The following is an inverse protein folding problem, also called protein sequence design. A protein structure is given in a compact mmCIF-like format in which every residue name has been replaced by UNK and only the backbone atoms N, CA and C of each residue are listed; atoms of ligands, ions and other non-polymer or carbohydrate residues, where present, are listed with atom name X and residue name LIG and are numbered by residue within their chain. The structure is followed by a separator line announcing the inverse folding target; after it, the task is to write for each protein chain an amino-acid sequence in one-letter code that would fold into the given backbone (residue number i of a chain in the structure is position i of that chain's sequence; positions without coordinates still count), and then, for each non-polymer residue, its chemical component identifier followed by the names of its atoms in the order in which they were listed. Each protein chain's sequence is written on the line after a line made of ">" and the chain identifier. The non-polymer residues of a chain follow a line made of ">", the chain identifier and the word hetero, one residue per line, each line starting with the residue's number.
data_IF_086068851839
#
_entry.id   IF_086068851839
#
_cell.length_a   1.000
_cell.length_b   1.000
_cell.length_c   1.000
_cell.angle_alpha   90.00
_cell.angle_beta   90.00
_cell.angle_gamma   90.00
#
_symmetry.space_group_name_H-M   'P 1'
#
loop_
_entity.id
_entity.type
_entity.pdbx_description
1 polymer ?
#
# COMPACT_ATOMS: atom_id res chain seq x y z
N UNK A 1 37.87 41.59 -1.94
CA UNK A 1 38.20 40.60 -1.68
C UNK A 1 37.76 39.34 -2.08
N UNK A 2 38.27 39.23 -3.23
CA UNK A 2 38.08 38.32 -4.46
C UNK A 2 38.62 36.86 -4.13
N UNK A 3 38.52 35.81 -3.95
CA UNK A 3 38.64 34.54 -4.02
C UNK A 3 38.11 34.00 -5.22
N UNK A 4 38.72 34.09 -6.55
CA UNK A 4 38.54 33.04 -7.84
C UNK A 4 39.67 32.08 -7.60
N UNK A 5 39.33 31.03 -7.85
CA UNK A 5 40.10 29.47 -8.06
C UNK A 5 39.50 28.33 -7.30
N UNK A 6 39.45 26.92 -8.27
CA UNK A 6 40.23 26.81 -9.74
C UNK A 6 39.84 26.07 -10.36
N UNK A 7 39.62 25.78 -11.56
CA UNK A 7 38.90 24.73 -12.45
C UNK A 7 39.91 23.56 -12.28
N UNK A 8 40.38 22.01 -12.02
CA UNK A 8 41.21 20.97 -12.82
C UNK A 8 40.49 19.97 -12.30
N UNK A 9 40.25 18.86 -12.57
CA UNK A 9 40.29 18.07 -14.08
C UNK A 9 40.32 16.96 -13.79
N UNK A 10 39.76 15.95 -14.30
CA UNK A 10 40.37 14.68 -14.04
C UNK A 10 38.96 13.78 -15.41
N UNK A 11 39.00 13.80 -16.79
CA UNK A 11 39.62 12.33 -16.92
C UNK A 11 38.68 11.28 -17.23
N UNK A 12 38.03 11.07 -18.68
CA UNK A 12 37.28 10.21 -18.76
C UNK A 12 38.33 8.42 -18.70
N UNK A 13 37.56 7.66 -18.26
CA UNK A 13 37.75 6.64 -18.90
C UNK A 13 36.93 5.67 -18.78
N UNK A 14 37.26 5.50 -20.31
CA UNK A 14 36.16 4.30 -21.29
C UNK A 14 36.22 2.70 -20.67
N UNK A 15 35.78 2.57 -19.91
CA UNK A 15 35.62 0.90 -19.67
C UNK A 15 34.51 -0.11 -20.72
N UNK A 16 35.40 -0.98 -20.86
CA UNK A 16 35.46 -1.95 -21.82
C UNK A 16 33.85 -2.47 -21.22
N UNK A 17 32.50 -2.92 -21.61
CA UNK A 17 31.60 -3.70 -21.41
C UNK A 17 31.70 -4.99 -22.06
N UNK A 18 32.58 -5.96 -21.34
CA UNK A 18 32.76 -7.52 -21.62
C UNK A 18 31.02 -7.87 -21.51
N UNK A 19 30.39 -8.41 -22.79
CA UNK A 19 29.29 -9.24 -22.91
C UNK A 19 29.57 -9.90 -22.35
N UNK A 20 28.75 -10.98 -20.95
CA UNK A 20 28.69 -11.98 -20.06
C UNK A 20 27.20 -12.76 -20.86
N UNK A 21 27.54 -13.62 -21.64
CA UNK A 21 26.86 -15.14 -21.72
C UNK A 21 25.25 -15.09 -20.73
N UNK A 22 24.43 -14.89 -22.04
CA UNK A 22 23.56 -15.37 -21.94
C UNK A 22 23.45 -16.96 -21.26
N UNK A 23 22.80 -17.64 -20.16
CA UNK A 23 22.19 -18.94 -20.04
C UNK A 23 20.69 -19.19 -19.92
N UNK A 24 20.65 -20.16 -21.09
CA UNK A 24 19.68 -21.11 -21.45
C UNK A 24 18.66 -21.56 -20.32
N UNK A 25 17.34 -20.62 -20.18
CA UNK A 25 16.54 -21.41 -18.98
C UNK A 25 15.44 -22.22 -19.55
N UNK A 26 15.83 -23.57 -18.46
CA UNK A 26 15.11 -24.99 -19.08
C UNK A 26 14.05 -24.71 -19.55
N UNK A 27 13.56 -25.47 -20.40
CA UNK A 27 12.27 -25.80 -21.07
C UNK A 27 11.26 -26.78 -20.16
N UNK A 28 10.23 -25.95 -19.93
CA UNK A 28 9.10 -26.11 -19.19
C UNK A 28 8.41 -27.62 -20.32
N UNK A 29 8.11 -28.78 -19.56
CA UNK A 29 7.29 -29.86 -20.43
C UNK A 29 5.90 -29.17 -20.42
N UNK A 30 5.69 -29.77 -21.83
CA UNK A 30 4.32 -29.02 -22.63
C UNK A 30 2.77 -29.38 -21.36
N UNK A 31 2.06 -28.84 -21.02
CA UNK A 31 0.78 -28.99 -20.56
C UNK A 31 0.14 -29.85 -21.83
N UNK A 32 -0.73 -30.62 -22.20
CA UNK A 32 -1.91 -31.36 -22.29
C UNK A 32 -3.18 -30.34 -22.49
N UNK A 33 -3.51 -30.16 -23.96
CA UNK A 33 -4.28 -29.09 -23.73
C UNK A 33 -5.58 -30.64 -24.61
N UNK A 34 -6.35 -30.42 -23.39
CA UNK A 34 -7.47 -31.30 -23.58
C UNK A 34 -8.63 -30.29 -24.30
N UNK A 35 -8.51 -30.51 -25.50
CA UNK A 35 -10.13 -30.32 -26.43
C UNK A 35 -11.19 -31.11 -25.38
N UNK A 36 -12.15 -29.80 -25.59
CA UNK A 36 -13.89 -30.66 -25.45
C UNK A 36 -14.26 -29.92 -24.60
N UNK A 37 -14.58 -28.28 -24.24
CA UNK A 37 -15.62 -27.58 -24.04
C UNK A 37 -16.52 -26.66 -24.37
N UNK A 38 -17.59 -27.04 -25.01
CA UNK A 38 -18.69 -26.80 -25.52
C UNK A 38 -18.77 -25.29 -25.45
N UNK A 39 -18.45 -24.66 -26.78
CA UNK A 39 -18.75 -23.10 -26.93
C UNK A 39 -20.23 -22.65 -27.09
N UNK A 40 -21.02 -22.47 -26.20
CA UNK A 40 -22.15 -21.64 -26.30
C UNK A 40 -22.23 -20.39 -26.62
N UNK A 41 -22.24 -19.79 -27.79
CA UNK A 41 -22.19 -18.53 -28.32
C UNK A 41 -22.86 -17.09 -27.32
N UNK A 42 -21.94 -16.53 -26.85
CA UNK A 42 -22.36 -15.57 -25.50
C UNK A 42 -23.33 -14.27 -26.40
N UNK A 43 -23.96 -14.30 -27.58
CA UNK A 43 -25.00 -13.89 -28.36
C UNK A 43 -26.20 -14.18 -27.96
N UNK A 44 -26.53 -14.85 -27.17
CA UNK A 44 -28.03 -15.70 -27.05
C UNK A 44 -28.55 -15.76 -25.96
N UNK A 45 -27.75 -15.43 -24.73
CA UNK A 45 -28.13 -14.79 -23.23
C UNK A 45 -28.50 -13.59 -22.84
N UNK A 46 -29.41 -12.94 -23.97
CA UNK A 46 -29.29 -11.95 -23.41
C UNK A 46 -30.29 -11.30 -24.47
N UNK A 47 -31.56 -12.14 -24.81
CA UNK A 47 -33.02 -11.82 -25.47
C UNK A 47 -34.20 -11.92 -24.87
N UNK A 48 -34.32 -10.97 -23.88
CA UNK A 48 -36.03 -11.04 -23.09
C UNK A 48 -35.46 -9.29 -21.98
N UNK A 49 -35.08 -8.41 -23.23
CA UNK A 49 -35.69 -7.31 -22.53
C UNK A 49 -37.08 -6.70 -23.10
N UNK A 50 -37.90 -6.98 -22.21
CA UNK A 50 -39.39 -6.35 -22.67
C UNK A 50 -39.15 -4.81 -22.73
N UNK A 51 -39.48 -4.64 -24.07
CA UNK A 51 -39.80 -3.20 -24.19
C UNK A 51 -40.14 -2.32 -22.92
N UNK A 52 -39.20 -1.26 -22.45
CA UNK A 52 -39.76 -0.45 -21.47
C UNK A 52 -40.29 0.65 -22.25
N UNK A 53 -41.79 1.41 -22.74
CA UNK A 53 -42.08 1.97 -22.98
C UNK A 53 -41.43 3.65 -22.56
N UNK A 54 -40.97 4.59 -23.35
CA UNK A 54 -40.60 5.89 -23.15
C UNK A 54 -41.75 6.56 -23.09
N UNK A 55 -42.18 6.96 -21.83
CA UNK A 55 -42.94 7.66 -21.55
C UNK A 55 -43.57 7.16 -19.51
N UNK A 56 -42.95 6.28 -19.03
CA UNK A 56 -43.40 5.75 -17.42
C UNK A 56 -41.77 6.39 -16.74
N UNK A 57 -42.80 7.98 -16.67
CA UNK A 57 -41.85 8.69 -15.59
C UNK A 57 -42.62 8.19 -14.34
N UNK A 58 -41.74 7.21 -13.21
CA UNK A 58 -41.94 7.43 -11.87
C UNK A 58 -42.07 8.29 -11.41
N UNK A 59 -43.24 8.62 -10.70
CA UNK A 59 -43.59 9.42 -9.71
C UNK A 59 -43.31 8.65 -8.60
N UNK A 60 -42.77 10.04 -7.21
CA UNK A 60 -42.57 9.51 -5.76
C UNK A 60 -41.55 8.28 -5.32
N UNK A 61 -40.31 8.06 -6.14
CA UNK A 61 -39.38 7.51 -5.66
C UNK A 61 -39.43 8.78 -4.52
N UNK A 62 -39.47 9.24 -3.38
CA UNK A 62 -39.55 10.13 -2.39
C UNK A 62 -38.14 9.87 -1.75
N UNK A 63 -37.52 11.10 -2.62
CA UNK A 63 -36.22 11.65 -1.66
C UNK A 63 -36.66 12.37 -0.34
N UNK A 64 -37.31 11.88 0.59
CA UNK A 64 -37.81 11.85 2.04
C UNK A 64 -36.24 12.09 2.98
N UNK A 65 -36.22 13.60 3.81
CA UNK A 65 -35.44 13.78 4.72
C UNK A 65 -35.47 12.60 5.58
N UNK A 66 -33.85 11.98 5.44
CA UNK A 66 -33.69 10.76 6.14
C UNK A 66 -34.31 10.98 7.30
N UNK A 67 -35.61 10.03 8.28
CA UNK A 67 -36.13 10.34 9.55
C UNK A 67 -34.97 10.08 10.55
N UNK A 68 -34.58 10.84 11.54
CA UNK A 68 -33.65 10.25 12.37
C UNK A 68 -34.21 9.03 13.49
N UNK A 69 -33.48 7.95 12.63
CA UNK A 69 -33.51 6.37 13.88
C UNK A 69 -33.18 7.07 15.16
N UNK A 70 -35.07 6.74 15.48
CA UNK A 70 -34.41 6.71 17.11
C UNK A 70 -34.93 5.37 17.46
N UNK A 71 -33.42 5.39 17.99
CA UNK A 71 -32.97 4.13 18.98
C UNK A 71 -33.97 3.59 19.76
N UNK A 72 -34.16 2.20 19.30
CA UNK A 72 -34.66 0.84 19.72
C UNK A 72 -34.65 1.04 21.62
N UNK A 73 -35.20 1.22 22.18
CA UNK A 73 -35.14 1.60 23.64
C UNK A 73 -34.72 0.22 24.36
N UNK A 74 -35.42 -0.94 23.49
CA UNK A 74 -34.88 -2.41 23.87
C UNK A 74 -33.01 -2.87 23.70
N UNK A 75 -32.76 -2.40 23.03
CA UNK A 75 -31.05 -2.78 22.54
C UNK A 75 -30.44 -2.42 23.59
N UNK A 76 -29.53 -3.51 23.98
CA UNK A 76 -28.20 -3.23 24.74
C UNK A 76 -27.19 -2.02 24.11
N UNK A 77 -26.56 -1.99 24.42
CA UNK A 77 -26.08 -0.44 23.98
C UNK A 77 -24.37 -1.27 23.32
N UNK A 78 -24.46 -1.29 22.16
CA UNK A 78 -23.50 -1.93 21.84
C UNK A 78 -22.11 -1.75 22.08
N UNK A 79 -20.99 -2.54 22.41
CA UNK A 79 -19.42 -1.95 22.71
C UNK A 79 -19.40 -0.82 21.63
N UNK A 80 -18.86 0.16 22.10
CA UNK A 80 -18.02 1.28 21.10
C UNK A 80 -16.87 0.22 20.42
N UNK A 81 -16.53 0.47 19.19
CA UNK A 81 -15.42 0.28 18.37
C UNK A 81 -14.28 1.41 18.86
N UNK A 82 -12.81 1.00 19.22
CA UNK A 82 -12.42 1.90 19.72
C UNK A 82 -11.77 2.10 18.56
N UNK A 83 -11.12 3.77 18.14
CA UNK A 83 -10.43 3.91 16.61
C UNK A 83 -9.74 5.51 17.26
N UNK A 84 -8.69 5.42 16.51
CA UNK A 84 -7.56 6.70 16.77
C UNK A 84 -8.24 7.85 16.01
N UNK A 85 -8.55 8.74 16.20
CA UNK A 85 -9.01 10.23 16.27
C UNK A 85 -7.87 10.92 14.80
N UNK A 86 -6.94 10.43 14.51
CA UNK A 86 -5.98 11.15 13.64
C UNK A 86 -4.25 10.31 13.32
N UNK A 87 -4.00 10.30 12.21
CA UNK A 87 -2.89 9.53 11.88
C UNK A 87 -1.64 9.65 12.59
N UNK A 88 -1.19 8.78 12.93
CA UNK A 88 -0.04 8.72 13.80
C UNK A 88 1.37 9.22 13.00
N UNK A 89 2.65 9.77 13.64
CA UNK A 89 3.48 10.13 12.64
C UNK A 89 4.35 8.80 12.22
N UNK A 90 4.49 7.71 12.20
CA UNK A 90 4.72 6.70 11.26
C UNK A 90 3.61 6.09 10.59
N UNK A 91 2.26 6.44 10.28
CA UNK A 91 1.59 5.87 9.48
C UNK A 91 2.00 6.11 7.94
N UNK A 92 1.89 4.83 7.56
CA UNK A 92 2.02 4.27 6.14
C UNK A 92 1.23 4.92 4.89
N UNK A 93 0.17 5.57 5.54
CA UNK A 93 -1.10 6.36 4.29
C UNK A 93 -0.71 7.67 4.50
N UNK A 94 0.27 7.87 4.92
CA UNK A 94 0.55 9.70 5.15
C UNK A 94 1.61 9.68 3.69
N UNK A 95 1.54 10.91 3.22
CA UNK A 95 2.33 11.01 1.81
C UNK A 95 3.79 11.52 2.61
N UNK A 96 3.92 12.17 4.22
CA UNK A 96 4.66 12.77 4.14
C UNK A 96 5.39 12.10 5.66
N UNK A 97 4.96 10.51 5.75
CA UNK A 97 5.75 9.68 6.27
C UNK A 97 6.58 9.52 5.64
N UNK A 98 8.04 8.74 6.44
CA UNK A 98 9.03 8.15 6.11
C UNK A 98 9.07 6.70 4.82
N UNK A 99 8.63 6.99 3.51
CA UNK A 99 9.04 5.51 2.90
C UNK A 99 10.29 4.77 3.37
N UNK A 100 9.74 2.74 3.04
CA UNK A 100 10.89 1.86 3.58
C UNK A 100 10.08 1.72 5.15
N UNK A 101 10.06 2.25 6.08
CA UNK A 101 9.59 2.12 7.33
C UNK A 101 8.78 0.79 7.47
N UNK A 102 7.62 0.33 6.31
CA UNK A 102 6.87 -0.83 6.92
C UNK A 102 7.62 -1.96 6.24
N UNK A 103 7.80 -3.58 6.71
CA UNK A 103 8.35 -4.65 5.92
C UNK A 103 7.36 -5.07 4.67
N UNK A 104 7.69 -5.93 3.99
CA UNK A 104 6.66 -6.21 3.02
C UNK A 104 5.86 -7.18 3.37
N UNK A 105 5.74 -7.69 4.33
CA UNK A 105 4.93 -8.35 5.51
C UNK A 105 3.79 -7.51 6.16
N UNK A 106 4.44 -6.51 6.55
CA UNK A 106 3.27 -5.31 7.32
C UNK A 106 2.57 -4.83 6.15
N UNK A 107 2.82 -4.82 5.16
CA UNK A 107 1.99 -4.44 4.02
C UNK A 107 1.44 -5.65 3.57
N UNK A 108 1.69 -7.11 3.45
CA UNK A 108 0.87 -8.16 3.41
C UNK A 108 -0.51 -8.22 4.29
N UNK A 109 -0.38 -7.93 5.62
CA UNK A 109 -1.36 -7.94 6.67
C UNK A 109 -2.00 -6.96 6.56
N UNK A 110 -1.52 -5.69 6.05
CA UNK A 110 -2.34 -4.42 5.60
C UNK A 110 -3.34 -4.94 4.22
N UNK A 111 -2.95 -5.33 3.68
CA UNK A 111 -3.64 -5.84 2.27
C UNK A 111 -4.64 -6.72 2.29
N UNK A 112 -4.89 -7.60 3.66
CA UNK A 112 -5.58 -8.60 3.88
C UNK A 112 -6.99 -7.88 4.28
N UNK A 113 -6.64 -6.84 5.49
CA UNK A 113 -7.66 -5.92 5.56
C UNK A 113 -8.54 -5.23 4.31
N UNK A 114 -7.45 -4.67 2.96
CA UNK A 114 -8.23 -3.87 2.55
C UNK A 114 -8.98 -4.39 1.79
N UNK A 115 -9.89 -3.64 0.51
CA UNK A 115 -10.05 -3.83 -0.96
C UNK A 115 -9.30 -4.81 -1.15
N UNK A 116 -9.53 -5.88 -2.09
CA UNK A 116 -9.15 -6.44 -3.15
C UNK A 116 -9.54 -6.57 -4.72
N UNK A 117 -9.16 -5.76 -5.48
CA UNK A 117 -9.70 -5.83 -6.96
C UNK A 117 -11.36 -6.20 -7.40
N UNK A 118 -12.17 -5.07 -7.25
CA UNK A 118 -13.43 -4.69 -7.13
C UNK A 118 -14.15 -5.48 -5.96
N UNK A 119 -13.80 -6.26 -4.79
CA UNK A 119 -14.46 -6.70 -4.34
C UNK A 119 -14.69 -6.31 -2.70
N UNK A 120 -15.41 -5.61 -1.71
CA UNK A 120 -15.50 -5.60 -1.07
C UNK A 120 -14.31 -6.48 -0.03
N UNK A 121 -13.74 -5.79 1.70
CA UNK A 121 -13.24 -6.95 2.48
C UNK A 121 -14.21 -7.44 3.24
N UNK A 122 -14.48 -9.00 3.20
CA UNK A 122 -15.40 -9.72 4.37
C UNK A 122 -15.37 -9.09 5.12
N UNK A 123 -16.72 -9.90 5.82
CA UNK A 123 -17.11 -9.47 7.98
C UNK A 123 -15.90 -10.08 8.16
N UNK A 124 -15.27 -11.32 8.29
CA UNK A 124 -14.27 -11.59 8.99
C UNK A 124 -12.95 -11.37 8.95
N UNK A 125 -12.48 -9.60 7.87
CA UNK A 125 -11.50 -9.38 7.51
C UNK A 125 -11.45 -8.42 8.89
N UNK A 126 -10.03 -8.56 9.61
CA UNK A 126 -9.46 -7.93 10.82
C UNK A 126 -9.81 -6.29 10.74
N UNK A 127 -9.91 -5.52 11.55
CA UNK A 127 -9.52 -4.30 11.07
C UNK A 127 -8.02 -4.05 11.28
N UNK A 128 -7.61 -3.09 10.53
CA UNK A 128 -6.35 -3.01 10.39
C UNK A 128 -6.07 -1.87 11.81
N UNK A 129 -4.94 -2.04 12.79
CA UNK A 129 -4.44 -1.47 13.69
C UNK A 129 -3.67 -0.64 13.42
N UNK A 130 -3.58 0.87 14.21
CA UNK A 130 -2.38 1.42 14.04
C UNK A 130 -1.43 1.06 15.32
N UNK A 131 -0.17 0.34 14.21
CA UNK A 131 1.05 -0.33 14.72
C UNK A 131 0.88 -1.31 15.34
N UNK A 132 1.73 -2.39 15.27
CA UNK A 132 1.45 -4.03 15.97
C UNK A 132 1.41 -3.30 17.29
N UNK A 133 0.34 -2.78 17.46
CA UNK A 133 -0.09 -3.33 19.04
C UNK A 133 -0.43 -4.70 19.20
N UNK A 134 -0.88 -5.24 20.79
CA UNK A 134 -0.83 -6.72 20.52
C UNK A 134 -2.63 -7.32 20.64
N UNK A 135 -2.82 -8.10 19.38
CA UNK A 135 -3.69 -8.19 19.21
C UNK A 135 -5.08 -8.17 20.86
N UNK A 136 -6.20 -7.53 21.14
CA UNK A 136 -6.94 -7.94 22.24
C UNK A 136 -6.09 -7.52 23.75
N UNK A 137 -5.68 -6.63 23.94
CA UNK A 137 -4.98 -5.51 24.72
C UNK A 137 -5.76 -4.27 24.95
N UNK A 138 -6.24 -4.14 23.79
CA UNK A 138 -7.40 -2.33 23.44
C UNK A 138 -6.54 -1.34 22.70
N UNK A 139 -5.35 -2.10 22.53
CA UNK A 139 -4.73 -1.08 22.03
C UNK A 139 -4.52 -1.17 20.54
N UNK A 140 -5.36 -2.32 19.99
CA UNK A 140 -6.19 -2.52 18.63
C UNK A 140 -6.77 -1.56 18.34
N UNK A 141 -6.58 0.01 18.50
CA UNK A 141 -7.16 0.64 17.58
C UNK A 141 -7.58 0.73 16.31
N UNK A 142 -8.08 1.05 15.48
CA UNK A 142 -8.69 1.06 13.99
C UNK A 142 -7.43 2.22 13.82
N UNK A 143 -6.95 2.11 12.79
CA UNK A 143 -6.73 2.91 12.56
C UNK A 143 -6.68 4.19 11.58
N UNK A 144 -6.51 5.69 11.97
CA UNK A 144 -7.45 6.81 11.45
C UNK A 144 -7.36 6.67 9.92
N UNK A 145 -6.01 6.52 9.72
CA UNK A 145 -5.19 7.05 7.68
C UNK A 145 -6.09 5.62 7.08
N UNK A 146 -6.28 4.20 8.00
CA UNK A 146 -6.86 2.97 7.36
C UNK A 146 -8.46 3.57 7.00
N UNK A 147 -8.57 3.94 8.12
CA UNK A 147 -10.38 4.34 7.98
C UNK A 147 -10.79 5.26 7.19
N UNK A 148 -10.19 6.53 6.96
CA UNK A 148 -10.01 7.05 6.20
C UNK A 148 -10.03 6.76 4.55
N UNK A 149 -9.10 6.12 4.30
CA UNK A 149 -8.94 5.58 2.84
C UNK A 149 -9.56 4.22 2.39
N UNK A 150 -9.94 3.03 3.00
CA UNK A 150 -10.04 2.23 3.01
C UNK A 150 -11.78 1.63 3.66
N UNK A 151 -11.89 2.45 5.13
CA UNK A 151 -12.79 1.88 6.01
C UNK A 151 -14.34 1.95 5.15
N UNK A 152 -14.69 2.51 4.19
CA UNK A 152 -15.39 2.65 3.42
C UNK A 152 -15.96 1.51 2.26
N UNK A 153 -14.70 0.58 1.76
CA UNK A 153 -14.97 -0.75 1.47
C UNK A 153 -15.03 -1.82 2.40
N UNK A 154 -14.79 -1.58 3.48
CA UNK A 154 -15.04 -2.60 4.80
C UNK A 154 -16.18 -2.89 5.45
N UNK A 155 -16.98 -4.04 4.69
CA UNK A 155 -18.10 -4.36 5.59
C UNK A 155 -18.00 -4.63 6.60
N UNK A 156 -17.08 -4.78 7.85
CA UNK A 156 -16.99 -4.32 9.36
C UNK A 156 -17.07 -2.71 9.33
N UNK A 157 -16.42 -2.42 8.95
CA UNK A 157 -16.70 -0.92 9.51
C UNK A 157 -18.06 -0.58 9.36
N UNK A 158 -18.76 -0.73 7.72
CA UNK A 158 -20.36 -0.44 7.66
C UNK A 158 -21.06 -0.89 8.45
N UNK A 159 -20.88 -2.16 9.43
CA UNK A 159 -21.32 -2.98 9.98
C UNK A 159 -21.59 -2.04 11.39
N UNK A 160 -20.27 -1.58 11.82
CA UNK A 160 -19.77 -1.06 12.96
C UNK A 160 -20.45 0.76 13.00
N UNK A 161 -20.73 0.62 11.73
CA UNK A 161 -21.31 2.33 11.50
C UNK A 161 -22.81 2.17 11.82
N UNK A 162 -23.75 1.19 11.34
CA UNK A 162 -25.06 0.55 11.18
C UNK A 162 -25.51 0.13 12.82
N UNK A 163 -24.73 -0.34 13.19
CA UNK A 163 -25.20 -0.42 14.86
C UNK A 163 -24.69 0.57 15.76
N UNK A 164 -24.12 1.66 15.17
CA UNK A 164 -23.47 2.96 16.41
C UNK A 164 -22.75 2.38 16.83
N UNK A 165 -21.52 1.51 16.71
CA UNK A 165 -20.32 1.37 17.52
C UNK A 165 -19.39 2.13 17.07
N UNK A 166 -19.12 2.65 15.81
CA UNK A 166 -18.33 3.49 15.18
C UNK A 166 -18.89 4.67 14.71
N UNK A 167 -18.78 5.94 14.56
CA UNK A 167 -19.33 7.04 14.15
C UNK A 167 -19.02 6.99 12.35
N UNK A 168 -19.78 7.38 11.31
CA UNK A 168 -19.82 7.70 9.86
C UNK A 168 -18.59 9.15 9.83
N UNK A 169 -18.17 9.93 10.67
CA UNK A 169 -17.77 11.02 10.17
C UNK A 169 -15.88 10.65 10.53
N UNK A 170 -15.41 9.71 11.39
CA UNK A 170 -14.48 8.83 11.14
C UNK A 170 -13.77 8.28 9.81
N UNK A 171 -14.54 8.10 9.05
CA UNK A 171 -14.24 7.54 7.44
C UNK A 171 -13.74 8.84 6.51
N UNK A 172 -13.77 10.49 7.11
CA UNK A 172 -13.63 11.32 6.88
C UNK A 172 -11.93 12.20 7.26
N UNK A 173 -11.12 12.71 6.66
CA UNK A 173 -10.23 13.34 7.13
C UNK A 173 -10.85 14.33 7.79
N UNK A 174 -9.81 15.11 8.94
CA UNK A 174 -10.55 15.82 9.45
C UNK A 174 -9.33 17.45 9.47
N UNK A 175 -10.19 18.63 9.55
CA UNK A 175 -8.70 19.60 9.79
C UNK A 175 -7.45 19.29 10.56
N UNK A 176 -6.95 20.02 9.49
CA UNK A 176 -5.26 19.73 9.95
C UNK A 176 -4.98 18.35 9.67
N UNK A 177 -5.18 17.04 9.42
CA UNK A 177 -4.66 15.95 8.76
C UNK A 177 -3.93 16.38 7.55
N UNK A 178 -2.84 15.27 8.05
CA UNK A 178 -1.86 15.20 6.09
C UNK A 178 -2.32 14.40 5.37
N UNK A 179 -1.76 15.35 4.55
CA UNK A 179 -2.49 14.16 3.06
C UNK A 179 -2.12 12.97 3.09
N UNK A 180 -3.22 12.10 2.65
CA UNK A 180 -3.03 10.45 2.73
C UNK A 180 -2.60 10.12 1.09
N UNK A 181 -2.56 9.42 1.29
CA UNK A 181 -2.60 8.18 -0.55
C UNK A 181 -3.89 8.21 -0.92
N UNK A 182 -4.60 8.09 -1.85
CA UNK A 182 -5.84 7.63 -2.32
C UNK A 182 -6.46 6.38 -2.01
N UNK A 183 -5.57 5.30 -1.83
CA UNK A 183 -5.62 4.10 -1.96
C UNK A 183 -4.42 3.13 -1.25
N UNK A 184 -4.56 2.03 -1.14
CA UNK A 184 -3.92 1.14 -0.41
C UNK A 184 -2.64 1.15 -1.63
N UNK A 185 -3.03 0.25 -2.84
CA UNK A 185 -2.65 0.63 -4.07
C UNK A 185 -1.27 1.40 -4.25
N UNK A 186 -2.24 2.84 -4.27
CA UNK A 186 -0.77 4.30 -4.54
C UNK A 186 -0.05 4.24 -3.44
N UNK A 187 -0.31 3.81 -2.53
CA UNK A 187 0.40 3.71 -1.04
C UNK A 187 2.16 2.58 -1.20
N UNK A 188 1.12 1.56 -1.56
CA UNK A 188 2.47 0.29 -1.75
C UNK A 188 3.32 0.94 -2.84
N UNK A 189 3.10 1.11 -4.00
CA UNK A 189 3.34 1.55 -5.33
C UNK A 189 4.80 2.50 -4.84
N UNK A 190 4.13 3.68 -4.14
CA UNK A 190 5.51 4.92 -3.54
C UNK A 190 6.04 4.28 -2.82
N UNK A 191 6.11 3.11 -1.55
CA UNK A 191 6.90 2.04 -0.62
C UNK A 191 7.84 1.58 -1.58
N UNK A 192 7.45 0.83 -2.82
CA UNK A 192 7.96 -0.38 -3.31
C UNK A 192 9.48 0.06 -4.04
N UNK A 193 8.85 1.92 -4.42
CA UNK A 193 10.04 2.31 -5.09
C UNK A 193 11.92 2.32 -4.62
N UNK A 194 11.17 2.70 -3.32
CA UNK A 194 12.10 2.96 -2.12
C UNK A 194 12.81 1.35 -1.55
N UNK A 195 12.09 0.64 -1.32
CA UNK A 195 12.39 -0.63 -1.28
C UNK A 195 13.06 -1.39 -2.46
N UNK A 196 13.16 -0.94 -3.47
CA UNK A 196 13.63 -1.59 -4.32
C UNK A 196 15.09 -1.01 -4.85
N UNK A 197 14.99 0.29 -4.59
CA UNK A 197 16.05 1.25 -4.69
C UNK A 197 17.31 0.81 -3.45
N UNK A 198 16.79 0.46 -1.82
CA UNK A 198 17.90 0.20 -1.05
C UNK A 198 18.17 -1.50 -1.44
N UNK A 199 17.50 -2.21 -2.19
CA UNK A 199 18.27 -3.28 -2.34
C UNK A 199 18.78 -3.32 -3.41
N UNK A 200 18.92 -2.48 -4.54
CA UNK A 200 19.61 -2.26 -5.86
C UNK A 200 20.92 -1.74 -4.97
N UNK A 201 21.04 -0.50 -4.24
CA UNK A 201 22.28 0.07 -3.27
C UNK A 201 22.72 -1.01 -2.39
N UNK A 202 22.53 -2.06 -1.85
CA UNK A 202 22.65 -3.30 -1.26
C UNK A 202 23.74 -4.23 -2.24
N UNK A 203 23.23 -4.80 -3.17
CA UNK A 203 23.65 -5.38 -4.26
C UNK A 203 24.67 -4.66 -4.95
N UNK A 204 24.90 -3.43 -5.34
CA UNK A 204 26.08 -3.06 -5.43
C UNK A 204 27.53 -2.57 -4.63
N UNK A 205 27.17 -2.99 -2.98
CA UNK A 205 27.75 -2.85 -2.00
C UNK A 205 28.95 -3.68 -1.93
N UNK A 206 28.86 -4.91 -2.30
CA UNK A 206 29.53 -6.13 -2.12
C UNK A 206 30.91 -5.96 -2.93
N UNK A 207 30.89 -4.96 -4.67
CA UNK A 207 32.26 -4.99 -4.94
C UNK A 207 33.13 -3.70 -4.67
N UNK A 208 32.31 -3.40 -3.54
CA UNK A 208 33.26 -2.21 -2.87
C UNK A 208 34.59 -2.82 -1.05
N UNK A 209 33.42 -3.77 -0.84
CA UNK A 209 34.18 -5.10 -0.19
C UNK A 209 35.79 -5.18 -0.34
N UNK A 210 35.74 -6.58 -1.53
CA UNK A 210 36.58 -6.75 -2.82
C UNK A 210 37.91 -5.62 -2.73
N UNK A 211 37.77 -4.52 -2.96
CA UNK A 211 38.59 -3.38 -3.08
C UNK A 211 39.27 -3.66 -1.22
N UNK A 212 40.60 -4.66 -1.00
CA UNK A 212 41.03 -4.54 0.09
C UNK A 212 42.05 -3.56 0.72
N UNK A 213 42.04 -3.39 1.78
CA UNK A 213 42.55 -2.23 2.48
C UNK A 213 43.27 -1.57 1.88
N UNK A 214 43.31 -0.07 1.06
CA UNK A 214 44.18 1.01 -0.03
C UNK A 214 45.83 0.51 1.05
N UNK A 215 46.40 -0.53 0.47
CA UNK A 215 48.20 -0.61 0.79
C UNK A 215 48.72 1.12 1.52
N UNK A 216 48.69 0.90 2.83
CA UNK A 216 49.09 2.01 3.50
C UNK A 216 50.89 2.85 2.70
N UNK A 217 51.04 3.72 2.59
CA UNK A 217 52.13 4.09 1.93
C UNK A 217 53.33 4.01 2.90
N UNK A 218 54.11 2.65 2.42
CA UNK A 218 54.96 2.12 3.05
C UNK A 218 56.07 3.80 3.20
N UNK A 219 56.23 3.99 4.73
CA UNK A 219 56.92 5.37 5.00
C UNK A 219 58.32 4.80 4.74
N UNK A 220 58.94 5.71 3.81
CA UNK A 220 60.31 5.52 3.11
C UNK A 220 60.78 5.77 4.00
N UNK A 221 61.52 5.31 4.92
CA UNK A 221 62.40 5.29 5.98
C UNK A 221 63.77 6.22 6.19
N UNK A 222 63.28 7.54 6.81
CA UNK A 222 64.04 8.47 6.44
C UNK A 222 65.39 8.48 7.14
N UNK A 223 66.46 8.14 6.63
CA UNK A 223 67.63 7.31 6.94
C UNK A 223 68.36 8.23 8.19
N UNK A 224 68.60 7.08 8.99
CA UNK A 224 69.71 7.63 10.32
C UNK A 224 71.19 8.09 9.38
N UNK A 225 71.62 9.35 9.43
CA UNK A 225 72.82 9.88 9.72
C UNK A 225 73.88 9.50 10.52
N UNK A 226 74.96 9.19 11.05
CA UNK A 226 75.60 9.22 11.68
C UNK A 226 76.77 9.62 11.45
#
# INVERSE_FOLDING_TARGET
>A
MTMEQDRTGEERSAGRIAASDARAAPSRPGLHQTDGGSRVPLTELFRSGAEREPGQTDPDHRTGPAQPQTSDPGRPPATPLPFRRFPCAPCSLRRDAPLGVFTPEQFEAMRATCRSAGAHATVDASLFGCHPGEPGTGDDLACAGWLAVEGRNSLRVGLAIAFDRLPDTVLDPGPGWPELYGSFEEMVAANRTVHQHVADVAADEPAARERGPRPLPRSTDRGERR
#
